data_IF_960098249427
#
_entry.id   IF_960098249427
#
_cell.length_a   1.000
_cell.length_b   1.000
_cell.length_c   1.000
_cell.angle_alpha   90.00
_cell.angle_beta   90.00
_cell.angle_gamma   90.00
#
_symmetry.space_group_name_H-M   'P 1'
#
loop_
_entity.id
_entity.type
_entity.pdbx_description
1 polymer ?
#
# COMPACT_ATOMS: atom_id res chain seq x y z
N UNK A 1 -39.48 12.25 101.52
CA UNK A 1 -38.19 13.02 101.58
C UNK A 1 -37.02 13.57 100.26
N UNK A 2 -37.14 15.14 100.53
CA UNK A 2 -35.97 15.43 99.42
C UNK A 2 -35.01 14.72 98.72
N UNK A 3 -34.54 14.79 97.79
CA UNK A 3 -34.49 15.97 97.12
C UNK A 3 -33.36 15.97 95.53
N UNK A 4 -33.91 16.17 94.76
CA UNK A 4 -33.03 17.16 93.62
C UNK A 4 -31.29 17.09 93.68
N UNK A 5 -31.15 16.82 91.83
CA UNK A 5 -29.87 17.71 91.10
C UNK A 5 -29.07 16.62 91.23
N UNK A 6 -28.07 16.80 90.50
CA UNK A 6 -27.38 17.12 89.12
C UNK A 6 -26.88 16.47 87.95
N UNK A 7 -26.79 16.66 87.03
CA UNK A 7 -26.63 17.06 85.70
C UNK A 7 -24.93 16.59 85.16
N UNK A 8 -24.56 15.91 83.99
CA UNK A 8 -23.60 16.08 83.41
C UNK A 8 -23.56 15.80 81.77
N UNK A 9 -23.59 16.71 80.92
CA UNK A 9 -23.30 16.68 79.31
C UNK A 9 -22.02 15.60 79.10
N UNK A 10 -22.31 14.63 78.13
CA UNK A 10 -21.27 14.61 77.45
C UNK A 10 -22.01 14.51 75.78
N UNK A 11 -22.00 14.91 74.71
CA UNK A 11 -22.23 14.72 73.42
C UNK A 11 -21.52 13.69 72.42
N UNK A 12 -21.73 12.68 71.53
CA UNK A 12 -21.39 11.72 70.93
C UNK A 12 -21.88 11.74 69.85
N UNK A 13 -21.77 12.37 68.76
CA UNK A 13 -22.06 12.22 67.38
C UNK A 13 -22.46 11.36 66.87
N UNK A 14 -23.69 11.54 66.35
CA UNK A 14 -24.69 10.69 65.02
C UNK A 14 -23.94 11.49 64.15
N UNK A 15 -23.17 10.11 63.37
CA UNK A 15 -22.95 9.69 61.65
C UNK A 15 -23.76 9.32 60.90
N UNK A 16 -25.06 10.20 60.57
CA UNK A 16 -25.66 9.81 59.44
C UNK A 16 -25.35 9.27 58.12
N UNK A 17 -25.30 8.32 58.04
CA UNK A 17 -25.09 8.13 56.49
C UNK A 17 -26.53 8.31 55.74
N UNK A 18 -26.35 9.48 55.11
CA UNK A 18 -27.30 9.28 54.29
C UNK A 18 -28.21 8.61 53.34
N UNK A 19 -29.24 8.79 52.69
CA UNK A 19 -29.60 7.78 51.21
C UNK A 19 -28.42 7.41 50.72
N UNK A 20 -27.73 5.90 49.80
CA UNK A 20 -27.41 6.00 48.88
C UNK A 20 -28.33 6.77 47.67
N UNK A 21 -27.46 7.58 46.86
CA UNK A 21 -28.09 7.95 46.21
C UNK A 21 -28.51 6.41 45.22
N UNK A 22 -30.03 7.67 44.51
CA UNK A 22 -30.54 6.32 43.63
C UNK A 22 -29.65 5.80 42.36
N UNK A 23 -29.30 4.51 42.48
CA UNK A 23 -28.87 3.93 41.20
C UNK A 23 -29.43 4.99 40.26
N UNK A 24 -28.61 5.61 39.16
CA UNK A 24 -29.21 5.76 38.00
C UNK A 24 -29.79 4.93 37.09
N UNK A 25 -31.02 4.92 37.25
CA UNK A 25 -31.72 4.14 36.17
C UNK A 25 -31.76 4.18 35.06
N UNK A 26 -31.13 5.29 34.57
CA UNK A 26 -31.06 4.93 32.86
C UNK A 26 -30.48 3.95 32.56
N UNK A 27 -30.93 3.52 30.94
CA UNK A 27 -31.16 2.44 30.40
C UNK A 27 -29.15 3.13 29.91
N UNK A 28 -28.18 2.15 30.25
CA UNK A 28 -26.94 1.92 29.69
C UNK A 28 -27.31 2.21 28.27
N UNK A 29 -26.64 3.10 27.44
CA UNK A 29 -26.74 3.12 26.14
C UNK A 29 -25.11 3.42 25.81
N UNK A 30 -24.67 2.90 24.43
CA UNK A 30 -23.06 3.07 23.36
C UNK A 30 -23.93 3.86 22.27
N UNK A 31 -23.24 4.80 22.69
CA UNK A 31 -23.09 5.87 20.85
C UNK A 31 -21.88 6.20 20.73
N UNK A 32 -21.38 6.11 19.41
CA UNK A 32 -20.41 6.69 18.67
C UNK A 32 -20.52 7.71 18.18
N UNK A 33 -19.39 8.66 18.21
CA UNK A 33 -19.09 9.87 17.31
C UNK A 33 -19.03 9.73 15.67
N UNK A 34 -19.05 8.41 15.51
CA UNK A 34 -18.60 7.74 14.13
C UNK A 34 -19.56 6.96 13.32
N UNK A 35 -20.02 6.91 12.25
CA UNK A 35 -20.78 5.69 11.92
C UNK A 35 -20.08 5.25 11.10
N UNK A 36 -19.20 5.88 10.41
CA UNK A 36 -18.15 5.13 9.29
C UNK A 36 -16.54 5.70 10.24
N UNK A 37 -15.95 4.81 9.60
CA UNK A 37 -14.31 5.34 10.09
C UNK A 37 -13.31 4.60 9.24
N UNK A 38 -11.91 5.55 8.97
CA UNK A 38 -10.84 4.99 8.04
C UNK A 38 -10.10 4.28 9.61
N UNK A 39 -9.33 2.86 9.26
CA UNK A 39 -8.23 2.48 10.09
C UNK A 39 -7.48 3.55 10.63
N UNK A 40 -7.22 4.84 10.67
CA UNK A 40 -6.30 5.89 10.90
C UNK A 40 -6.74 6.53 11.71
N UNK A 41 -8.71 6.53 11.61
CA UNK A 41 -9.39 7.49 12.70
C UNK A 41 -9.26 7.10 14.42
N UNK A 42 -9.91 7.60 14.71
CA UNK A 42 -10.08 7.46 16.16
C UNK A 42 -11.28 8.09 16.30
N UNK A 43 -11.90 7.15 17.09
CA UNK A 43 -13.66 6.81 17.60
C UNK A 43 -13.87 7.07 18.91
N UNK A 44 -14.90 7.94 19.07
CA UNK A 44 -14.99 8.47 20.41
C UNK A 44 -16.58 7.54 20.61
N UNK A 45 -16.41 6.81 21.57
CA UNK A 45 -17.50 6.53 22.17
C UNK A 45 -17.92 6.95 23.68
N UNK A 46 -19.54 7.58 23.84
CA UNK A 46 -20.17 7.79 24.67
C UNK A 46 -21.25 6.79 25.48
N UNK A 47 -20.78 5.98 26.91
CA UNK A 47 -21.31 5.65 27.42
C UNK A 47 -22.66 5.72 28.26
N UNK A 48 -23.71 6.18 28.00
CA UNK A 48 -24.76 6.90 29.42
C UNK A 48 -25.15 6.12 30.35
N UNK A 49 -24.87 6.15 31.51
CA UNK A 49 -25.25 5.80 33.02
C UNK A 49 -23.82 4.59 33.04
N UNK A 50 -23.00 4.45 32.53
CA UNK A 50 -21.58 3.97 33.03
C UNK A 50 -20.75 4.18 33.23
N UNK A 51 -19.27 4.25 33.63
CA UNK A 51 -18.26 4.55 33.82
C UNK A 51 -17.35 4.09 32.88
N UNK A 52 -16.40 4.90 32.36
CA UNK A 52 -15.91 4.17 30.66
C UNK A 52 -14.16 3.70 31.96
N UNK A 53 -14.06 3.62 33.05
CA UNK A 53 -13.18 3.38 34.23
C UNK A 53 -13.11 1.63 33.88
N UNK A 54 -11.71 1.62 33.22
CA UNK A 54 -11.30 -0.06 33.11
C UNK A 54 -12.13 -0.57 31.70
N UNK A 55 -12.31 0.74 31.15
CA UNK A 55 -13.68 -0.56 29.48
C UNK A 55 -12.96 -0.94 29.02
N UNK A 56 -13.02 -2.02 28.24
CA UNK A 56 -12.19 -2.77 27.18
C UNK A 56 -13.60 -2.29 25.51
N UNK A 57 -12.71 -2.20 24.42
CA UNK A 57 -13.61 -2.02 23.31
C UNK A 57 -12.83 -2.84 22.14
N UNK A 58 -13.85 -3.57 21.57
CA UNK A 58 -13.70 -4.36 20.62
C UNK A 58 -14.24 -3.92 19.21
N UNK A 59 -13.59 -4.01 18.12
CA UNK A 59 -14.38 -4.22 16.88
C UNK A 59 -14.20 -5.47 16.47
N UNK A 60 -15.19 -6.08 16.31
CA UNK A 60 -15.47 -6.97 15.59
C UNK A 60 -15.29 -7.91 16.94
N UNK A 61 -14.48 -9.31 16.08
CA UNK A 61 -13.34 -10.01 17.13
C UNK A 61 -12.03 -9.33 17.93
N UNK A 62 -11.74 -8.35 17.29
CA UNK A 62 -10.24 -7.70 17.69
C UNK A 62 -10.75 -6.46 19.12
N UNK A 63 -9.49 -7.09 19.89
CA UNK A 63 -9.47 -5.49 21.03
C UNK A 63 -9.11 -4.20 20.36
N UNK A 64 -9.26 -3.24 20.61
CA UNK A 64 -9.45 -2.20 20.57
C UNK A 64 -8.46 -0.71 21.47
N UNK A 65 -7.25 -0.57 21.04
CA UNK A 65 -6.84 0.52 22.15
C UNK A 65 -7.29 1.51 22.01
N UNK A 66 -7.99 1.76 23.69
CA UNK A 66 -8.14 2.53 24.17
C UNK A 66 -6.97 3.72 24.58
N UNK A 67 -7.46 4.91 24.27
CA UNK A 67 -6.51 6.17 23.92
C UNK A 67 -6.58 7.14 25.17
N UNK A 68 -7.71 7.43 25.79
CA UNK A 68 -8.04 8.05 26.67
C UNK A 68 -9.79 7.81 27.49
N UNK A 69 -9.43 8.38 28.64
CA UNK A 69 -11.16 7.93 28.84
C UNK A 69 -11.51 9.43 29.78
N UNK A 70 -12.79 10.22 29.75
CA UNK A 70 -13.04 11.23 30.68
C UNK A 70 -14.44 10.84 31.22
N UNK A 71 -14.84 10.66 31.96
CA UNK A 71 -16.30 10.56 32.32
C UNK A 71 -17.08 9.24 32.30
N UNK A 72 -18.42 9.56 31.50
CA UNK A 72 -18.96 8.23 30.43
C UNK A 72 -18.37 8.69 28.71
N UNK A 73 -17.32 8.87 28.50
CA UNK A 73 -16.52 8.93 27.06
C UNK A 73 -15.20 8.40 27.35
N UNK A 74 -14.76 7.55 26.08
CA UNK A 74 -13.34 7.07 26.01
C UNK A 74 -13.16 7.81 24.38
N UNK A 75 -12.03 7.49 24.21
CA UNK A 75 -11.71 7.77 22.82
C UNK A 75 -11.00 6.28 22.73
N UNK A 76 -11.02 5.22 21.82
CA UNK A 76 -10.13 4.38 21.01
C UNK A 76 -9.59 4.70 19.36
N UNK A 77 -8.92 3.74 19.31
CA UNK A 77 -7.77 3.70 17.75
C UNK A 77 -8.17 2.21 17.35
N UNK A 78 -8.94 2.20 16.09
CA UNK A 78 -9.57 0.47 15.85
C UNK A 78 -8.09 -0.65 15.52
N UNK A 79 -8.03 -1.11 15.33
CA UNK A 79 -7.18 -2.49 15.45
C UNK A 79 -6.23 -2.83 14.18
N UNK A 80 -5.40 -2.65 13.89
CA UNK A 80 -4.97 -3.38 13.00
C UNK A 80 -5.38 -4.36 11.87
N UNK A 81 -5.39 -4.52 10.68
CA UNK A 81 -5.91 -5.60 10.38
C UNK A 81 -7.28 -6.15 9.86
N UNK A 82 -8.35 -4.79 10.55
CA UNK A 82 -9.57 -4.95 10.00
C UNK A 82 -9.75 -5.03 8.95
N UNK A 83 -10.95 -6.01 8.30
CA UNK A 83 -11.56 -5.91 6.78
C UNK A 83 -12.76 -4.74 6.96
N UNK A 84 -12.54 -3.77 5.49
CA UNK A 84 -13.39 -2.71 5.47
C UNK A 84 -14.93 -3.67 5.05
N UNK A 85 -15.70 -2.85 5.76
CA UNK A 85 -17.37 -3.24 5.85
C UNK A 85 -18.21 -3.40 7.03
N UNK A 86 -19.27 -3.49 7.56
CA UNK A 86 -19.82 -3.46 8.30
C UNK A 86 -19.05 -4.29 9.94
N UNK A 87 -18.92 -3.59 10.99
CA UNK A 87 -18.24 -3.81 12.22
C UNK A 87 -19.20 -3.83 13.64
N UNK A 88 -18.71 -4.46 14.53
CA UNK A 88 -19.67 -4.09 15.41
C UNK A 88 -18.51 -3.59 16.84
N UNK A 89 -18.69 -2.65 17.23
CA UNK A 89 -18.22 -1.99 18.45
C UNK A 89 -18.61 -2.40 19.75
N UNK A 90 -18.14 -2.91 20.33
CA UNK A 90 -18.26 -3.91 22.01
C UNK A 90 -17.46 -2.86 22.70
N UNK A 91 -18.05 -2.53 23.92
CA UNK A 91 -17.46 -2.04 25.01
C UNK A 91 -18.12 -2.55 26.29
N UNK A 92 -17.23 -3.45 26.70
CA UNK A 92 -17.48 -4.00 28.19
C UNK A 92 -16.95 -3.07 29.65
N UNK A 93 -18.30 -2.60 30.01
CA UNK A 93 -17.57 -1.83 31.26
C UNK A 93 -18.40 -2.25 32.67
N UNK A 94 -17.72 -2.76 33.72
CA UNK A 94 -18.77 -2.74 35.29
C UNK A 94 -19.87 -3.75 34.68
N UNK A 95 -19.49 -4.92 34.38
CA UNK A 95 -20.27 -5.91 33.97
C UNK A 95 -21.41 -5.70 32.75
N UNK A 96 -21.61 -4.43 32.16
CA UNK A 96 -22.11 -4.45 31.00
C UNK A 96 -21.52 -4.60 29.87
N UNK A 97 -22.22 -5.13 28.49
CA UNK A 97 -21.47 -5.32 27.30
C UNK A 97 -22.39 -4.88 26.28
N UNK A 98 -21.92 -3.18 25.55
CA UNK A 98 -22.65 -2.59 25.26
C UNK A 98 -22.36 -2.67 23.26
N UNK A 99 -23.36 -2.76 22.52
CA UNK A 99 -22.90 -2.69 21.11
C UNK A 99 -23.31 -1.62 20.10
N UNK A 100 -22.41 -1.03 18.92
CA UNK A 100 -23.05 -0.22 18.56
C UNK A 100 -22.15 -0.54 17.07
N UNK A 101 -23.21 -0.60 16.01
CA UNK A 101 -22.39 -0.45 14.35
C UNK A 101 -21.40 0.29 14.31
N UNK A 102 -20.47 -0.14 13.27
CA UNK A 102 -19.36 0.64 12.75
C UNK A 102 -18.54 0.25 11.13
N UNK A 103 -19.35 1.14 10.66
CA UNK A 103 -18.56 0.98 8.94
C UNK A 103 -17.20 1.03 8.82
N UNK A 104 -16.40 -0.12 8.66
CA UNK A 104 -15.12 0.03 8.34
C UNK A 104 -14.90 0.57 7.30
N UNK A 105 -14.22 1.72 6.49
CA UNK A 105 -13.89 1.94 5.15
C UNK A 105 -12.60 1.86 4.82
N UNK A 106 -12.25 0.90 3.86
CA UNK A 106 -11.52 0.58 2.92
C UNK A 106 -10.73 1.79 2.13
N UNK A 107 -10.35 1.42 0.79
CA UNK A 107 -9.08 2.69 0.52
C UNK A 107 -10.54 3.29 -0.13
N UNK A 108 -10.29 4.72 0.38
CA UNK A 108 -11.38 5.64 0.07
C UNK A 108 -10.56 6.99 -0.53
N UNK A 109 -10.91 7.88 -1.14
CA UNK A 109 -10.54 9.32 -1.54
C UNK A 109 -10.50 10.38 0.23
N UNK A 110 -9.29 10.57 0.56
CA UNK A 110 -9.27 11.12 1.63
C UNK A 110 -9.88 12.97 1.79
N UNK A 111 -9.57 13.50 0.12
CA UNK A 111 -9.92 15.04 0.39
C UNK A 111 -11.11 14.83 -0.56
N UNK A 112 -12.13 14.07 -1.10
CA UNK A 112 -13.54 14.31 -1.80
C UNK A 112 -14.13 13.10 -1.01
N UNK A 113 -15.83 13.32 -0.72
CA UNK A 113 -16.55 12.37 -1.03
C UNK A 113 -18.00 12.33 -1.90
N UNK A 114 -18.19 11.73 -2.48
CA UNK A 114 -19.54 11.10 -3.49
C UNK A 114 -20.83 11.37 -2.42
N UNK A 115 -21.73 11.95 -3.02
CA UNK A 115 -23.01 12.12 -2.10
C UNK A 115 -24.25 12.02 -3.32
N UNK A 116 -25.13 11.31 -3.15
CA UNK A 116 -26.45 11.23 -3.88
C UNK A 116 -27.56 11.72 -2.76
N UNK A 117 -27.73 12.94 -3.93
CA UNK A 117 -28.68 14.08 -2.94
C UNK A 117 -29.93 14.02 -3.83
N UNK A 118 -30.97 13.91 -3.18
CA UNK A 118 -32.44 13.55 -3.96
C UNK A 118 -32.83 14.16 -5.01
N UNK A 119 -33.63 14.03 -6.20
CA UNK A 119 -34.02 14.62 -6.87
C UNK A 119 -34.91 15.96 -6.43
N UNK A 120 -34.55 17.28 -6.77
CA UNK A 120 -35.51 18.63 -6.49
C UNK A 120 -34.53 18.84 -5.27
N UNK A 121 -33.45 18.85 -4.67
CA UNK A 121 -32.66 19.53 -3.99
C UNK A 121 -31.63 20.88 -4.91
N UNK A 122 -32.22 22.08 -4.74
CA UNK A 122 -31.21 22.81 -5.76
C UNK A 122 -29.93 22.70 -4.73
N UNK A 123 -28.95 23.39 -5.68
CA UNK A 123 -27.43 23.28 -5.92
C UNK A 123 -26.92 24.01 -4.76
N UNK A 124 -27.87 25.18 -4.71
CA UNK A 124 -27.64 26.73 -3.88
C UNK A 124 -28.30 26.17 -2.01
N UNK A 125 -28.93 25.14 -2.30
CA UNK A 125 -29.17 24.91 -0.74
C UNK A 125 -28.35 23.83 0.13
N UNK A 126 -28.30 22.58 -0.89
CA UNK A 126 -26.97 21.73 -0.85
C UNK A 126 -25.82 22.62 -0.43
N UNK A 127 -25.24 23.80 -0.94
CA UNK A 127 -24.40 24.45 -0.67
C UNK A 127 -24.24 25.21 0.29
N UNK A 128 -25.30 26.08 0.72
CA UNK A 128 -25.30 26.36 1.95
C UNK A 128 -25.52 25.12 3.23
N UNK A 129 -25.66 24.19 3.10
CA UNK A 129 -25.96 22.91 4.39
C UNK A 129 -24.56 22.79 4.18
N UNK A 130 -23.35 22.61 3.16
CA UNK A 130 -22.13 22.38 3.34
C UNK A 130 -21.63 23.08 3.85
N UNK A 131 -21.36 24.39 4.08
CA UNK A 131 -21.38 25.83 5.07
C UNK A 131 -21.86 25.90 6.08
N UNK A 132 -23.05 25.47 6.94
CA UNK A 132 -23.13 25.26 8.08
C UNK A 132 -22.57 23.93 8.69
N UNK A 133 -22.30 23.32 8.15
CA UNK A 133 -21.37 22.05 9.20
C UNK A 133 -19.85 23.08 9.81
N UNK A 134 -19.73 24.07 9.14
CA UNK A 134 -18.38 24.32 10.12
C UNK A 134 -17.11 23.63 9.62
N UNK A 135 -17.53 22.85 8.29
CA UNK A 135 -15.84 21.75 8.43
C UNK A 135 -15.25 21.94 6.96
N UNK A 136 -15.35 23.70 6.41
CA UNK A 136 -14.11 23.44 5.33
C UNK A 136 -14.91 23.04 4.23
N UNK A 137 -15.77 22.36 3.82
CA UNK A 137 -16.54 21.49 2.85
C UNK A 137 -16.58 22.67 1.43
N UNK A 138 -16.21 21.94 0.33
CA UNK A 138 -16.23 22.60 -0.65
C UNK A 138 -17.76 21.49 -2.09
N UNK A 139 -18.54 22.26 -2.42
CA UNK A 139 -18.56 21.81 -3.39
C UNK A 139 -18.24 21.34 -5.19
N UNK A 140 -17.78 20.65 -5.40
CA UNK A 140 -16.85 20.45 -6.56
C UNK A 140 -17.67 19.85 -7.89
N UNK A 141 -18.80 19.27 -7.85
CA UNK A 141 -19.88 19.09 -8.98
C UNK A 141 -20.91 18.22 -8.29
N UNK A 142 -22.36 18.69 -9.01
CA UNK A 142 -23.53 18.45 -8.92
C UNK A 142 -24.36 18.47 -10.08
N UNK A 143 -24.48 17.10 -10.53
CA UNK A 143 -24.84 16.43 -11.82
C UNK A 143 -25.95 15.48 -11.51
N UNK A 144 -26.73 15.86 -11.91
CA UNK A 144 -28.25 14.60 -11.92
C UNK A 144 -27.87 13.75 -12.74
N UNK A 145 -28.67 12.59 -12.30
CA UNK A 145 -27.90 11.54 -13.03
C UNK A 145 -28.62 10.92 -14.45
N UNK A 146 -29.57 11.01 -14.06
CA UNK A 146 -30.73 11.33 -15.64
C UNK A 146 -31.49 10.11 -15.64
N UNK A 147 -31.80 9.10 -14.76
CA UNK A 147 -32.85 7.70 -14.86
C UNK A 147 -33.72 7.90 -13.76
N UNK A 148 -34.14 6.61 -13.66
CA UNK A 148 -35.21 6.48 -12.77
C UNK A 148 -35.01 5.83 -11.47
N UNK A 149 -35.80 5.95 -10.69
CA UNK A 149 -35.39 5.31 -9.19
C UNK A 149 -34.40 6.06 -9.02
N UNK A 150 -33.14 5.51 -8.04
CA UNK A 150 -32.15 6.16 -7.18
C UNK A 150 -31.43 7.61 -8.32
N UNK A 151 -31.53 6.68 -9.99
CA UNK A 151 -30.94 7.52 -10.78
C UNK A 151 -31.29 8.39 -10.84
N UNK A 152 -32.83 9.29 -10.51
CA UNK A 152 -33.47 10.45 -10.83
C UNK A 152 -32.61 11.72 -10.00
N UNK A 153 -32.11 10.84 -9.09
CA UNK A 153 -31.18 11.63 -7.75
C UNK A 153 -30.10 12.34 -8.62
N UNK A 154 -29.20 13.05 -7.78
CA UNK A 154 -27.75 13.86 -7.79
C UNK A 154 -26.89 13.38 -7.06
N UNK A 155 -26.23 13.23 -8.13
CA UNK A 155 -24.61 13.11 -7.60
C UNK A 155 -23.94 14.31 -7.04
N UNK A 156 -23.79 14.57 -6.30
CA UNK A 156 -22.55 15.97 -5.56
C UNK A 156 -21.03 15.15 -4.95
N UNK A 157 -20.44 15.92 -5.81
CA UNK A 157 -19.10 15.63 -5.08
C UNK A 157 -18.23 16.94 -3.98
N UNK A 158 -18.02 16.06 -3.10
CA UNK A 158 -17.70 17.24 -1.77
C UNK A 158 -16.50 16.86 -1.31
N UNK A 159 -15.59 18.56 -1.78
CA UNK A 159 -13.98 18.60 -1.30
C UNK A 159 -14.14 18.71 0.03
N UNK A 160 -13.17 17.68 0.43
CA UNK A 160 -12.62 17.72 1.48
C UNK A 160 -11.41 18.18 2.28
N UNK A 161 -11.19 19.35 3.21
CA UNK A 161 -9.75 20.21 3.78
C UNK A 161 -9.15 18.61 4.40
N UNK A 162 -7.95 18.92 3.90
CA UNK A 162 -6.46 17.69 3.65
C UNK A 162 -6.67 17.94 5.65
N UNK A 163 -6.66 16.81 6.22
CA UNK A 163 -6.49 16.37 7.20
C UNK A 163 -7.59 16.21 8.30
N UNK A 164 -8.53 16.53 7.71
CA UNK A 164 -10.08 16.86 8.31
C UNK A 164 -10.49 15.21 7.70
N UNK A 165 -11.31 14.85 8.76
CA UNK A 165 -12.03 13.19 9.35
C UNK A 165 -12.87 13.21 8.40
N UNK A 166 -12.39 12.00 7.68
CA UNK A 166 -13.29 11.58 6.50
C UNK A 166 -14.89 10.77 7.09
N UNK A 167 -15.23 9.92 8.54
CA UNK A 167 -15.74 9.27 9.42
C UNK A 167 -16.70 10.39 9.78
N UNK A 168 -15.87 11.81 10.25
CA UNK A 168 -16.52 12.84 10.71
C UNK A 168 -17.11 13.52 9.83
N UNK A 169 -16.91 13.62 8.47
CA UNK A 169 -17.68 14.39 7.61
C UNK A 169 -19.06 14.12 6.99
N UNK A 170 -18.73 12.26 6.85
CA UNK A 170 -19.72 11.59 6.60
C UNK A 170 -20.77 11.46 7.86
N UNK A 171 -20.54 11.31 9.06
CA UNK A 171 -21.12 11.48 10.29
C UNK A 171 -22.52 12.42 9.73
N UNK A 172 -21.84 13.61 10.23
CA UNK A 172 -22.16 15.24 10.05
C UNK A 172 -23.34 15.17 8.61
N UNK A 173 -22.73 14.46 7.52
CA UNK A 173 -24.05 15.07 6.46
C UNK A 173 -24.55 14.11 6.50
N UNK A 174 -24.88 12.89 7.60
CA UNK A 174 -26.04 11.89 7.96
C UNK A 174 -27.07 11.76 8.96
N UNK A 175 -26.87 13.40 9.83
CA UNK A 175 -27.78 13.60 10.89
C UNK A 175 -28.94 13.96 10.39
N UNK A 176 -30.04 13.68 11.19
CA UNK A 176 -31.43 12.83 10.76
C UNK A 176 -32.51 13.49 10.52
N UNK A 177 -32.49 15.02 9.69
CA UNK A 177 -33.36 15.72 9.68
C UNK A 177 -33.79 15.15 7.63
N UNK A 178 -33.08 14.46 6.90
CA UNK A 178 -33.10 14.17 5.95
C UNK A 178 -32.93 12.36 5.74
N UNK A 179 -34.06 12.39 5.08
CA UNK A 179 -34.35 10.53 4.33
C UNK A 179 -33.87 10.89 2.95
N UNK A 180 -33.07 11.98 2.51
CA UNK A 180 -33.12 12.45 1.12
C UNK A 180 -31.35 12.13 1.10
N UNK A 181 -30.70 11.64 1.40
CA UNK A 181 -29.28 11.67 1.22
C UNK A 181 -28.39 10.19 1.34
N UNK A 182 -28.20 9.17 0.12
CA UNK A 182 -27.46 8.06 0.51
C UNK A 182 -25.90 8.49 0.14
N UNK A 183 -25.40 8.61 1.06
CA UNK A 183 -23.93 8.73 1.62
C UNK A 183 -22.97 7.49 1.28
N UNK A 184 -22.24 7.51 0.31
CA UNK A 184 -21.36 6.28 -0.26
C UNK A 184 -20.05 7.02 -0.12
N UNK A 185 -18.62 6.92 0.49
CA UNK A 185 -17.50 7.36 -0.12
C UNK A 185 -17.30 6.72 -1.34
N UNK A 186 -16.38 7.62 -1.99
CA UNK A 186 -16.06 7.18 -3.16
C UNK A 186 -14.87 6.58 -2.80
N UNK A 187 -14.77 5.19 -3.50
CA UNK A 187 -13.41 4.18 -3.31
C UNK A 187 -12.34 4.80 -4.43
N UNK A 188 -11.02 4.62 -3.55
CA UNK A 188 -10.03 4.73 -4.60
C UNK A 188 -10.17 4.12 -5.70
N UNK A 189 -10.76 3.08 -5.72
CA UNK A 189 -10.92 2.34 -7.23
C UNK A 189 -12.10 1.85 -7.17
N UNK A 190 -12.78 1.51 -8.25
CA UNK A 190 -13.68 0.29 -8.60
C UNK A 190 -13.43 -0.53 -9.30
N UNK A 191 -12.07 -0.65 -9.66
CA UNK A 191 -11.64 -1.50 -10.38
C UNK A 191 -10.51 -2.46 -9.75
N UNK A 192 -10.25 -2.40 -8.57
CA UNK A 192 -8.63 -2.40 -7.54
C UNK A 192 -9.34 -2.87 -6.24
N UNK A 193 -9.59 -4.74 -6.81
CA UNK A 193 -9.63 -5.26 -5.34
C UNK A 193 -7.66 -5.65 -5.59
N UNK A 194 -7.54 -5.66 -5.94
CA UNK A 194 -5.27 -5.70 -6.54
C UNK A 194 -5.16 -5.53 -5.16
N UNK A 195 -4.99 -6.53 -3.83
CA UNK A 195 -3.65 -6.19 -2.38
C UNK A 195 -2.74 -5.53 -3.28
N UNK A 196 -2.50 -4.22 -3.33
CA UNK A 196 -1.48 -3.10 -3.27
C UNK A 196 -0.38 -3.82 -3.63
N UNK A 197 0.74 -3.84 -4.69
CA UNK A 197 1.52 -4.53 -4.84
C UNK A 197 3.07 -4.31 -3.13
N UNK A 198 2.60 -2.96 -3.22
CA UNK A 198 3.44 -2.80 -2.54
C UNK A 198 3.25 -2.93 -0.77
N UNK A 199 2.18 -2.63 -0.53
CA UNK A 199 1.50 -3.44 0.54
C UNK A 199 2.16 -4.68 0.36
N UNK A 200 1.76 -5.87 0.10
CA UNK A 200 1.53 -7.08 -0.30
C UNK A 200 3.71 -7.63 0.28
N UNK A 201 3.90 -6.91 -0.63
CA UNK A 201 5.14 -6.90 -0.50
C UNK A 201 6.05 -6.18 1.12
N UNK A 202 5.20 -5.91 1.75
CA UNK A 202 5.53 -4.77 2.81
C UNK A 202 6.48 -4.20 2.42
N UNK A 203 6.34 -2.89 1.62
CA UNK A 203 7.24 -1.74 1.44
C UNK A 203 6.97 -0.57 2.49
N UNK A 204 5.73 -0.70 2.80
CA UNK A 204 5.17 0.42 4.07
C UNK A 204 6.20 0.37 5.38
N UNK A 205 6.03 -1.12 5.88
CA UNK A 205 6.88 -1.46 7.04
C UNK A 205 8.27 -0.86 6.65
N UNK A 206 9.18 -1.52 5.57
CA UNK A 206 10.45 -0.65 5.04
C UNK A 206 9.94 0.81 5.55
N UNK A 207 9.70 1.42 4.70
CA UNK A 207 10.04 2.71 4.67
C UNK A 207 9.65 3.28 6.51
N UNK A 208 8.70 2.94 7.16
CA UNK A 208 8.86 3.11 8.62
C UNK A 208 9.80 3.07 9.05
N UNK A 209 10.31 1.83 8.85
CA UNK A 209 12.15 1.39 9.35
C UNK A 209 13.07 2.62 8.93
N UNK A 210 12.34 3.64 7.96
CA UNK A 210 13.32 4.65 7.18
C UNK A 210 14.09 4.05 6.17
N UNK A 211 14.23 2.78 5.61
CA UNK A 211 14.46 2.22 4.08
C UNK A 211 13.82 2.95 2.97
N UNK A 212 14.30 3.89 2.48
CA UNK A 212 13.88 4.36 1.10
C UNK A 212 14.85 4.35 -0.03
N UNK A 213 15.66 3.47 -0.39
CA UNK A 213 17.14 3.41 -1.04
C UNK A 213 17.87 4.22 -1.62
N UNK A 214 17.93 5.04 -0.08
CA UNK A 214 18.43 6.57 -0.65
C UNK A 214 20.25 6.28 -0.93
N UNK A 215 20.53 6.43 -1.85
CA UNK A 215 22.37 6.46 -1.83
C UNK A 215 22.54 5.49 -2.91
N UNK A 216 21.41 4.56 -3.63
CA UNK A 216 22.00 3.78 -4.00
C UNK A 216 21.02 4.13 -5.84
N UNK A 217 21.68 3.07 -6.95
CA UNK A 217 21.36 3.40 -8.17
C UNK A 217 21.21 2.15 -8.41
N UNK A 218 19.68 2.51 -9.21
CA UNK A 218 19.04 1.31 -10.08
C UNK A 218 19.84 1.15 -11.52
N UNK A 219 20.79 0.56 -12.12
CA UNK A 219 20.62 0.93 -13.61
C UNK A 219 19.30 -0.15 -14.20
N UNK A 220 18.39 0.45 -15.05
CA UNK A 220 17.65 -0.70 -15.58
C UNK A 220 18.16 -0.21 -17.44
N UNK A 221 18.25 -1.74 -17.52
CA UNK A 221 19.16 -2.20 -18.55
C UNK A 221 17.75 -2.44 -19.40
N UNK A 222 16.61 -1.80 -20.43
CA UNK A 222 15.68 -1.66 -20.57
C UNK A 222 15.45 -1.77 -21.92
N UNK A 223 14.21 -1.24 -22.76
CA UNK A 223 13.85 -0.29 -23.95
C UNK A 223 14.27 1.41 -23.74
N UNK A 224 14.87 1.93 -22.72
CA UNK A 224 14.64 2.96 -22.32
C UNK A 224 13.81 3.69 -20.83
N UNK A 225 13.80 4.53 -20.81
CA UNK A 225 13.03 5.14 -19.62
C UNK A 225 12.75 6.69 -20.06
N UNK A 226 11.83 7.36 -20.13
CA UNK A 226 11.18 8.42 -20.36
C UNK A 226 10.77 8.99 -18.99
N UNK A 227 11.64 10.54 -18.80
CA UNK A 227 11.26 11.04 -18.16
C UNK A 227 9.80 11.52 -17.97
N UNK A 228 9.42 11.39 -16.33
CA UNK A 228 7.77 11.30 -16.31
C UNK A 228 7.14 11.98 -14.50
N UNK A 229 6.48 12.07 -14.16
CA UNK A 229 5.97 12.80 -12.73
C UNK A 229 6.52 11.76 -11.54
N UNK A 230 6.24 10.33 -11.88
CA UNK A 230 6.62 9.61 -10.54
C UNK A 230 7.98 9.66 -10.31
N UNK A 231 8.86 10.05 -11.31
CA UNK A 231 10.29 9.33 -11.56
C UNK A 231 11.20 10.67 -10.92
N UNK A 232 10.33 11.78 -11.50
CA UNK A 232 10.72 13.29 -10.31
C UNK A 232 12.30 13.47 -10.81
N UNK A 233 12.75 13.80 -9.67
CA UNK A 233 14.61 13.82 -9.75
C UNK A 233 15.37 12.89 -9.85
N UNK A 234 14.87 11.49 -9.65
CA UNK A 234 15.84 9.95 -9.15
C UNK A 234 16.04 9.81 -10.64
N UNK A 235 15.44 10.25 -11.67
CA UNK A 235 16.11 9.94 -13.44
C UNK A 235 17.67 10.70 -13.49
N UNK A 236 18.58 9.58 -13.28
CA UNK A 236 19.80 10.19 -14.31
C UNK A 236 19.80 10.19 -15.42
N UNK A 237 21.05 11.25 -15.70
CA UNK A 237 21.73 10.95 -17.41
C UNK A 237 21.92 9.49 -17.60
N UNK A 238 21.38 8.89 -18.89
CA UNK A 238 21.37 8.04 -19.22
C UNK A 238 22.22 7.49 -20.45
N UNK A 239 22.32 6.60 -21.39
CA UNK A 239 22.76 5.80 -22.77
C UNK A 239 22.12 5.49 -23.47
N UNK A 240 21.47 5.55 -24.76
CA UNK A 240 21.33 4.76 -25.93
C UNK A 240 22.24 3.44 -26.75
N UNK A 241 22.29 2.54 -26.53
CA UNK A 241 23.25 1.54 -27.29
C UNK A 241 21.99 1.29 -28.47
N UNK A 242 20.77 1.47 -28.42
CA UNK A 242 20.07 1.53 -30.00
C UNK A 242 20.91 2.57 -30.89
N UNK A 243 20.46 3.80 -30.38
CA UNK A 243 20.58 4.98 -31.30
C UNK A 243 22.09 5.53 -31.71
N UNK A 244 22.79 4.80 -30.29
CA UNK A 244 24.38 5.44 -30.34
C UNK A 244 24.19 6.81 -29.54
N UNK A 245 23.32 7.42 -28.52
CA UNK A 245 23.44 8.69 -28.28
C UNK A 245 22.97 8.85 -26.39
N UNK A 246 22.91 9.97 -25.89
CA UNK A 246 22.76 9.91 -24.76
C UNK A 246 21.18 10.29 -24.39
N UNK A 247 20.44 10.24 -25.32
CA UNK A 247 18.72 10.23 -24.82
C UNK A 247 18.11 8.52 -25.24
N UNK A 248 17.93 8.01 -23.86
CA UNK A 248 17.49 6.52 -23.88
C UNK A 248 16.29 6.54 -23.13
N UNK A 249 15.06 7.51 -23.92
CA UNK A 249 13.68 7.49 -24.00
C UNK A 249 13.51 5.99 -24.54
N UNK A 250 12.64 5.95 -23.75
CA UNK A 250 11.68 4.50 -24.03
C UNK A 250 10.50 4.11 -25.25
N UNK A 251 11.27 4.23 -25.79
CA UNK A 251 10.22 4.26 -27.92
C UNK A 251 10.06 3.00 -27.89
N UNK A 252 9.49 1.58 -26.68
CA UNK A 252 8.99 0.40 -26.96
C UNK A 252 7.26 0.81 -27.39
N UNK A 253 6.91 0.35 -28.48
CA UNK A 253 5.19 0.95 -28.67
C UNK A 253 4.71 -0.06 -29.09
N UNK A 254 3.77 -0.79 -28.07
CA UNK A 254 2.84 -2.05 -27.55
C UNK A 254 1.69 -1.45 -28.74
N UNK A 255 1.39 -2.30 -29.88
CA UNK A 255 0.06 -1.80 -30.85
C UNK A 255 -0.53 -2.35 -30.33
N UNK A 256 -0.63 -3.67 -29.65
CA UNK A 256 -1.58 -4.62 -29.16
C UNK A 256 -2.48 -3.90 -27.46
N UNK A 257 -1.44 -3.42 -26.89
CA UNK A 257 -2.26 -2.77 -25.58
C UNK A 257 -2.29 -0.93 -25.82
N UNK A 258 -3.05 -0.48 -26.20
CA UNK A 258 -3.31 0.74 -25.85
C UNK A 258 -3.27 1.37 -24.61
N UNK A 259 -2.09 2.53 -24.31
CA UNK A 259 -1.83 2.52 -23.10
C UNK A 259 -0.90 2.03 -22.22
N UNK A 260 -0.67 1.00 -22.45
CA UNK A 260 1.23 0.28 -22.46
C UNK A 260 2.13 0.43 -22.95
N UNK A 261 2.63 1.74 -23.83
CA UNK A 261 3.63 2.22 -24.14
C UNK A 261 4.48 2.41 -23.47
N UNK A 262 5.71 1.63 -23.98
CA UNK A 262 6.68 1.57 -22.94
C UNK A 262 7.04 0.47 -22.19
N UNK A 263 8.09 -0.35 -21.95
CA UNK A 263 8.65 -1.24 -21.47
C UNK A 263 9.39 -0.81 -19.86
N UNK A 264 10.30 -0.03 -20.37
CA UNK A 264 11.45 0.18 -19.20
C UNK A 264 10.91 1.60 -18.62
N UNK A 265 10.11 2.18 -18.75
CA UNK A 265 9.40 3.41 -17.76
C UNK A 265 8.98 2.57 -16.82
N UNK A 266 7.68 1.64 -17.04
CA UNK A 266 6.65 1.57 -16.02
C UNK A 266 8.00 0.52 -14.93
N UNK A 267 8.47 -0.24 -15.76
CA UNK A 267 9.94 -1.26 -15.10
C UNK A 267 10.56 -0.16 -14.14
N UNK A 268 11.08 1.17 -14.46
CA UNK A 268 11.63 2.23 -13.29
C UNK A 268 11.28 2.49 -12.74
N UNK A 269 9.72 2.77 -13.01
CA UNK A 269 8.67 3.07 -11.73
C UNK A 269 8.16 2.59 -10.53
N UNK A 270 8.30 1.45 -11.20
CA UNK A 270 8.30 0.02 -9.82
C UNK A 270 9.43 -0.12 -9.31
N UNK A 271 10.64 0.05 -9.74
CA UNK A 271 11.59 0.06 -9.19
C UNK A 271 12.00 1.29 -7.95
N UNK A 272 11.63 2.67 -8.66
CA UNK A 272 12.40 3.86 -7.74
C UNK A 272 11.60 4.90 -7.71
N UNK A 273 10.17 5.41 -8.54
CA UNK A 273 8.84 6.00 -8.46
C UNK A 273 8.67 5.88 -7.06
N UNK A 274 7.98 7.61 -6.88
CA UNK A 274 7.13 8.28 -6.16
C UNK A 274 6.55 7.41 -5.34
N UNK A 275 5.31 7.03 -6.16
CA UNK A 275 4.44 6.65 -5.81
C UNK A 275 4.01 5.17 -5.79
N UNK A 276 4.70 4.44 -7.16
CA UNK A 276 4.56 3.17 -7.50
C UNK A 276 5.62 2.04 -6.63
N UNK A 277 7.17 2.95 -6.77
CA UNK A 277 8.23 2.52 -6.76
C UNK A 277 8.56 1.68 -5.29
N UNK A 278 9.39 0.78 -5.02
CA UNK A 278 9.33 0.23 -3.83
C UNK A 278 10.71 0.53 -2.90
N UNK A 279 11.95 1.48 -3.99
CA UNK A 279 12.75 2.25 -3.12
C UNK A 279 12.93 3.64 -3.98
N UNK A 280 11.93 4.43 -3.39
CA UNK A 280 11.28 6.29 -3.84
C UNK A 280 12.43 6.61 -3.85
N UNK A 281 13.60 6.61 -2.99
CA UNK A 281 14.66 7.38 -2.93
C UNK A 281 16.17 7.27 -3.34
N UNK A 282 16.15 5.73 -4.10
CA UNK A 282 16.99 5.38 -4.91
C UNK A 282 16.87 6.22 -6.35
N UNK A 283 18.05 6.03 -7.22
CA UNK A 283 18.22 6.73 -8.50
C UNK A 283 18.39 6.01 -9.77
N UNK A 284 17.58 6.19 -10.71
CA UNK A 284 17.29 5.28 -11.44
C UNK A 284 18.45 5.85 -12.61
N UNK A 285 19.33 4.61 -13.29
CA UNK A 285 20.51 5.13 -14.12
C UNK A 285 19.47 4.22 -15.59
N UNK A 286 19.19 5.07 -17.07
CA UNK A 286 18.24 4.76 -17.51
C UNK A 286 19.32 3.82 -19.10
N UNK A 287 19.37 2.89 -18.99
CA UNK A 287 19.84 2.15 -20.08
C UNK A 287 19.21 1.57 -21.26
N UNK A 288 19.37 2.45 -22.22
CA UNK A 288 18.30 1.81 -23.19
C UNK A 288 18.78 0.65 -24.18
N UNK A 289 19.02 -0.57 -24.18
CA UNK A 289 19.43 -1.36 -25.28
C UNK A 289 18.30 -2.53 -25.86
N UNK A 290 17.08 -2.06 -25.40
CA UNK A 290 15.80 -2.67 -26.45
C UNK A 290 15.21 -1.68 -26.93
N UNK A 291 15.21 -2.39 -28.45
CA UNK A 291 14.27 -1.31 -29.58
C UNK A 291 12.88 -1.00 -29.68
N UNK A 292 12.24 -0.17 -30.25
CA UNK A 292 11.48 0.36 -30.46
C UNK A 292 10.03 -1.49 -30.46
N UNK A 293 10.69 -2.16 -31.11
CA UNK A 293 10.01 -3.60 -31.12
C UNK A 293 10.18 -4.89 -29.51
N UNK A 294 11.11 -4.09 -29.02
CA UNK A 294 11.38 -4.84 -27.58
C UNK A 294 12.65 -6.16 -27.94
N UNK A 295 13.29 -5.75 -28.47
CA UNK A 295 14.85 -6.91 -29.26
C UNK A 295 15.48 -6.03 -28.50
N UNK A 296 16.38 -7.10 -27.46
CA UNK A 296 17.34 -6.83 -27.17
C UNK A 296 19.17 -7.94 -27.41
N UNK A 297 19.51 -6.99 -28.16
CA UNK A 297 21.10 -8.18 -28.67
C UNK A 297 21.76 -8.30 -27.56
N UNK A 298 22.35 -9.53 -27.36
CA UNK A 298 23.20 -9.41 -26.29
C UNK A 298 24.25 -8.74 -25.80
N UNK A 299 24.61 -8.14 -27.69
CA UNK A 299 25.94 -7.10 -27.87
C UNK A 299 25.75 -5.93 -26.69
N UNK A 300 24.17 -5.74 -26.92
CA UNK A 300 23.45 -4.15 -26.46
C UNK A 300 24.08 -4.47 -24.85
N UNK A 301 23.32 -5.32 -24.29
CA UNK A 301 23.32 -5.76 -22.93
C UNK A 301 24.47 -6.07 -22.10
N UNK A 302 25.82 -6.36 -22.52
CA UNK A 302 27.11 -6.49 -22.37
C UNK A 302 27.32 -5.01 -22.25
N UNK A 303 26.95 -4.20 -23.61
CA UNK A 303 27.87 -2.89 -23.48
C UNK A 303 27.17 -1.80 -22.02
N UNK A 304 25.64 -2.40 -21.91
CA UNK A 304 24.80 -1.50 -20.78
C UNK A 304 25.73 -1.83 -19.59
N UNK A 305 25.37 -3.05 -19.33
CA UNK A 305 26.49 -3.46 -17.84
C UNK A 305 27.67 -2.54 -17.61
N UNK A 306 29.08 -2.93 -19.08
CA UNK A 306 29.87 -2.36 -18.85
C UNK A 306 29.38 -0.68 -18.60
N UNK A 307 28.66 -0.30 -19.12
CA UNK A 307 28.25 1.63 -18.42
C UNK A 307 28.09 1.77 -17.55
N UNK A 308 27.01 0.92 -16.72
CA UNK A 308 26.92 1.10 -15.22
C UNK A 308 27.67 0.90 -14.29
N UNK A 309 28.33 0.07 -14.39
CA UNK A 309 30.05 -0.60 -13.94
C UNK A 309 31.27 0.82 -14.21
N UNK A 310 31.13 1.61 -15.28
CA UNK A 310 31.36 2.64 -15.55
C UNK A 310 31.16 4.17 -14.46
N UNK A 311 29.75 4.56 -14.59
CA UNK A 311 29.25 5.98 -14.34
C UNK A 311 28.67 5.16 -12.87
N UNK A 312 28.46 4.34 -12.21
CA UNK A 312 27.68 3.92 -10.82
C UNK A 312 28.78 3.19 -9.90
N UNK A 313 29.64 3.55 -8.34
CA UNK A 313 30.31 2.95 -7.98
C UNK A 313 29.75 1.76 -7.89
N UNK A 314 30.60 0.44 -7.90
CA UNK A 314 29.49 -1.04 -7.67
C UNK A 314 29.39 -1.31 -6.36
N UNK A 315 29.10 -0.82 -5.55
CA UNK A 315 28.37 -0.92 -4.11
C UNK A 315 27.92 -0.07 -3.79
N UNK A 316 26.96 0.74 -4.76
CA UNK A 316 25.99 1.36 -5.21
C UNK A 316 25.43 1.36 -6.06
N UNK A 317 25.20 0.46 -6.98
CA UNK A 317 24.51 -0.39 -8.22
C UNK A 317 23.82 -1.29 -7.91
N UNK A 318 22.72 -1.73 -8.52
CA UNK A 318 21.85 -2.79 -8.48
C UNK A 318 21.80 -2.93 -9.79
N UNK A 319 21.79 -3.93 -10.67
CA UNK A 319 21.24 -4.16 -12.19
C UNK A 319 19.61 -4.25 -11.93
N UNK A 320 19.01 -3.94 -12.92
CA UNK A 320 17.28 -4.68 -13.08
C UNK A 320 17.57 -5.30 -14.68
N UNK A 321 17.35 -6.17 -15.01
CA UNK A 321 17.10 -7.16 -16.20
C UNK A 321 16.24 -7.89 -16.49
N UNK A 322 14.87 -7.21 -16.69
CA UNK A 322 13.82 -7.16 -17.21
C UNK A 322 13.42 -7.59 -18.76
N UNK A 323 14.70 -8.61 -19.54
CA UNK A 323 14.87 -9.38 -20.63
C UNK A 323 15.39 -10.57 -20.43
N UNK A 324 15.10 -11.50 -21.41
CA UNK A 324 15.97 -12.36 -22.05
C UNK A 324 15.82 -13.42 -22.98
N UNK A 325 16.60 -14.45 -23.56
CA UNK A 325 16.43 -15.47 -24.06
C UNK A 325 16.38 -16.50 -23.72
N UNK A 326 16.31 -18.00 -24.77
CA UNK A 326 16.59 -18.89 -24.27
C UNK A 326 18.59 -19.55 -24.12
N UNK A 327 19.05 -18.43 -25.18
CA UNK A 327 20.26 -18.92 -25.45
C UNK A 327 21.30 -18.56 -24.76
N UNK A 328 22.11 -19.27 -23.98
CA UNK A 328 23.00 -18.51 -23.02
C UNK A 328 24.40 -17.94 -23.99
N UNK A 329 24.20 -16.58 -23.27
CA UNK A 329 25.75 -16.18 -23.92
C UNK A 329 26.85 -16.19 -23.23
N UNK A 330 28.15 -16.66 -23.38
CA UNK A 330 29.16 -16.17 -22.62
C UNK A 330 29.71 -15.04 -21.96
N UNK A 331 29.79 -13.97 -22.98
CA UNK A 331 30.13 -12.56 -23.11
C UNK A 331 29.30 -11.83 -22.01
N UNK A 332 28.20 -12.48 -21.67
CA UNK A 332 27.13 -11.29 -21.09
C UNK A 332 27.15 -12.49 -19.39
N UNK A 333 27.35 -13.83 -19.48
CA UNK A 333 27.83 -14.44 -18.51
C UNK A 333 28.98 -13.59 -17.52
N UNK A 334 30.17 -13.72 -18.44
CA UNK A 334 31.27 -12.92 -17.95
C UNK A 334 31.51 -11.49 -17.46
N UNK A 335 30.84 -10.60 -18.09
CA UNK A 335 30.17 -9.28 -17.24
C UNK A 335 29.78 -9.33 -16.12
N UNK A 336 28.54 -10.02 -16.24
CA UNK A 336 27.77 -10.19 -14.62
C UNK A 336 28.62 -10.56 -13.62
N UNK A 337 29.03 -11.84 -13.89
CA UNK A 337 29.95 -12.86 -12.85
C UNK A 337 31.31 -11.48 -12.63
N UNK A 338 31.86 -10.45 -13.09
CA UNK A 338 32.09 -9.56 -12.74
C UNK A 338 32.00 -8.34 -12.11
N UNK A 339 30.52 -8.18 -12.61
CA UNK A 339 29.48 -7.08 -11.45
C UNK A 339 29.67 -7.72 -10.30
N UNK A 340 29.10 -8.33 -10.34
CA UNK A 340 28.78 -9.44 -8.56
C UNK A 340 30.13 -9.63 -8.00
N UNK A 341 31.15 -9.89 -8.49
CA UNK A 341 32.90 -9.71 -8.06
C UNK A 341 32.78 -8.27 -7.60
N UNK A 342 32.87 -7.62 -8.17
CA UNK A 342 32.74 -5.89 -7.63
C UNK A 342 31.72 -5.91 -7.06
N UNK A 343 30.47 -6.33 -6.41
CA UNK A 343 29.98 -6.41 -4.82
C UNK A 343 28.77 -5.47 -5.53
N UNK A 344 28.11 -5.66 -7.20
CA UNK A 344 27.28 -4.95 -7.65
C UNK A 344 25.82 -6.29 -7.23
N UNK A 345 24.67 -5.72 -7.32
CA UNK A 345 23.46 -6.85 -6.98
C UNK A 345 22.58 -6.89 -8.28
N UNK A 346 22.37 -8.17 -8.58
CA UNK A 346 21.07 -8.41 -9.74
C UNK A 346 19.92 -8.91 -9.71
N UNK A 347 19.19 -8.38 -10.61
CA UNK A 347 17.99 -8.91 -10.45
C UNK A 347 17.63 -9.04 -11.83
N UNK A 348 17.24 -10.65 -12.15
CA UNK A 348 16.83 -10.82 -13.69
C UNK A 348 15.24 -11.34 -13.64
N UNK A 349 14.49 -11.35 -14.51
CA UNK A 349 13.34 -12.00 -14.51
C UNK A 349 13.58 -13.37 -15.51
N UNK A 350 12.84 -14.26 -14.70
CA UNK A 350 12.55 -15.50 -15.35
C UNK A 350 12.03 -15.95 -16.38
N UNK A 351 11.43 -15.35 -17.07
CA UNK A 351 10.99 -15.80 -18.30
C UNK A 351 9.60 -15.79 -18.37
N UNK A 352 8.62 -15.14 -19.34
CA UNK A 352 6.88 -15.41 -19.26
C UNK A 352 6.36 -16.89 -20.60
N UNK A 353 6.84 -17.45 -20.47
CA UNK A 353 6.74 -18.91 -20.90
C UNK A 353 6.00 -20.14 -20.58
N UNK A 354 5.79 -19.65 -19.39
CA UNK A 354 4.84 -20.62 -18.58
C UNK A 354 5.59 -21.88 -18.25
N UNK A 355 4.98 -23.11 -17.85
CA UNK A 355 5.32 -24.25 -17.16
C UNK A 355 6.08 -25.09 -18.01
N UNK A 356 6.28 -24.75 -19.84
CA UNK A 356 7.22 -25.31 -20.62
C UNK A 356 7.85 -24.40 -21.67
N UNK A 357 8.31 -23.38 -20.94
CA UNK A 357 9.10 -22.86 -20.86
C UNK A 357 10.34 -22.99 -21.30
N UNK A 358 11.23 -22.64 -22.28
CA UNK A 358 13.07 -22.67 -22.18
C UNK A 358 13.15 -22.27 -20.99
N UNK A 359 14.70 -22.67 -20.15
CA UNK A 359 15.34 -22.19 -19.52
C UNK A 359 15.65 -20.71 -19.96
N UNK A 360 15.72 -19.64 -18.84
CA UNK A 360 15.34 -18.01 -19.22
C UNK A 360 17.12 -17.48 -19.14
N UNK A 361 17.55 -17.14 -19.66
CA UNK A 361 19.22 -15.94 -19.42
C UNK A 361 18.79 -14.92 -19.53
N UNK A 362 19.53 -13.98 -18.66
CA UNK A 362 20.68 -14.25 -17.91
C UNK A 362 20.67 -14.77 -16.82
N UNK A 363 19.12 -15.05 -16.28
CA UNK A 363 18.23 -15.44 -15.11
C UNK A 363 18.95 -16.70 -14.58
N UNK A 364 19.08 -17.21 -15.69
CA UNK A 364 19.55 -18.94 -15.45
C UNK A 364 21.06 -19.18 -15.37
N UNK A 365 21.55 -18.17 -15.57
CA UNK A 365 23.13 -18.23 -14.99
C UNK A 365 23.66 -18.31 -13.82
N UNK A 366 24.21 -19.97 -13.57
CA UNK A 366 24.47 -20.02 -11.96
C UNK A 366 25.93 -19.09 -11.81
N UNK A 367 25.49 -17.84 -11.08
CA UNK A 367 26.16 -16.94 -10.78
C UNK A 367 25.67 -16.72 -9.15
N UNK A 368 26.67 -17.11 -8.38
CA UNK A 368 25.86 -16.59 -6.77
C UNK A 368 25.55 -14.90 -6.65
N UNK A 369 24.93 -14.33 -6.13
CA UNK A 369 24.45 -13.21 -5.50
C UNK A 369 23.50 -12.92 -7.06
N UNK A 370 23.18 -13.35 -8.13
CA UNK A 370 21.94 -13.37 -9.30
C UNK A 370 20.82 -13.75 -8.23
N UNK A 371 19.78 -12.55 -8.57
CA UNK A 371 18.65 -12.88 -7.68
C UNK A 371 17.65 -13.18 -9.56
N UNK A 372 17.22 -14.67 -9.57
CA UNK A 372 16.55 -14.90 -10.50
C UNK A 372 15.18 -14.72 -10.19
N UNK A 373 14.11 -13.87 -10.47
CA UNK A 373 12.92 -13.41 -10.12
C UNK A 373 11.34 -13.97 -11.06
N UNK A 374 10.78 -14.81 -10.34
CA UNK A 374 9.30 -15.28 -10.94
C UNK A 374 7.96 -14.17 -10.89
N UNK A 375 6.98 -14.65 -11.12
CA UNK A 375 6.27 -13.81 -11.29
C UNK A 375 4.98 -14.33 -9.76
N UNK A 376 3.86 -13.71 -9.69
CA UNK A 376 2.74 -13.98 -8.52
C UNK A 376 1.84 -13.43 -9.50
N UNK A 377 0.44 -14.17 -9.47
CA UNK A 377 -0.88 -13.42 -9.27
C UNK A 377 -1.67 -13.67 -7.92
N UNK A 378 -2.50 -12.62 -7.70
CA UNK A 378 -3.60 -12.30 -6.65
C UNK A 378 -5.22 -13.18 -6.97
N UNK A 379 -5.32 -14.17 -6.84
CA UNK A 379 -6.59 -14.89 -7.19
C UNK A 379 -7.53 -14.04 -6.53
N UNK A 380 -8.80 -13.83 -6.80
CA UNK A 380 -10.00 -13.33 -6.40
C UNK A 380 -10.66 -13.96 -4.84
N UNK A 381 -9.92 -14.52 -4.30
CA UNK A 381 -9.85 -15.13 -3.09
C UNK A 381 -8.79 -14.41 -2.03
N UNK A 382 -8.13 -13.63 -2.74
CA UNK A 382 -6.65 -13.24 -2.23
C UNK A 382 -5.92 -14.18 -1.97
N UNK A 383 -5.42 -14.89 -2.62
CA UNK A 383 -4.42 -16.51 -2.58
C UNK A 383 -3.28 -15.69 -3.42
N UNK A 384 -2.28 -15.56 -3.29
CA UNK A 384 -1.18 -15.74 -3.88
C UNK A 384 -0.70 -16.73 -4.72
N UNK A 385 -0.19 -17.01 -6.00
CA UNK A 385 0.08 -18.30 -6.56
C UNK A 385 1.29 -17.75 -7.92
N UNK A 386 1.86 -18.91 -8.36
CA UNK A 386 2.53 -18.80 -9.48
C UNK A 386 1.59 -18.13 -10.61
N UNK A 387 2.28 -16.95 -11.26
CA UNK A 387 1.78 -16.36 -12.23
C UNK A 387 1.73 -17.62 -13.39
N UNK A 388 0.46 -17.66 -14.27
CA UNK A 388 0.24 -19.32 -15.16
C UNK A 388 1.25 -19.03 -16.28
N UNK A 389 1.66 -17.65 -16.52
CA UNK A 389 3.02 -17.03 -17.87
C UNK A 389 4.27 -17.10 -17.14
N UNK A 390 4.32 -17.12 -15.70
CA UNK A 390 6.09 -17.18 -15.16
C UNK A 390 6.82 -18.94 -15.36
N UNK A 391 7.85 -18.51 -16.38
CA UNK A 391 8.21 -19.58 -16.70
C UNK A 391 9.31 -20.46 -15.09
N UNK A 392 9.42 -21.72 -15.07
CA UNK A 392 9.61 -22.26 -14.14
C UNK A 392 10.80 -23.08 -14.46
N UNK A 393 11.41 -23.49 -13.39
CA UNK A 393 12.94 -23.60 -13.47
C UNK A 393 13.36 -23.65 -11.74
N UNK A 394 14.71 -24.76 -11.98
CA UNK A 394 15.68 -24.70 -10.47
C UNK A 394 16.59 -23.39 -10.68
N UNK A 395 16.35 -22.42 -11.47
CA UNK A 395 17.41 -21.26 -11.25
C UNK A 395 16.69 -19.92 -10.66
N UNK A 396 14.90 -20.38 -9.91
CA UNK A 396 14.28 -19.43 -9.63
C UNK A 396 14.52 -19.21 -8.13
N UNK A 397 14.60 -18.14 -7.75
CA UNK A 397 15.44 -18.14 -6.66
C UNK A 397 14.64 -17.19 -5.34
N UNK A 398 13.35 -16.52 -6.10
CA UNK A 398 12.13 -15.50 -5.25
C UNK A 398 11.04 -15.11 -6.33
N UNK A 399 9.71 -15.30 -6.04
CA UNK A 399 9.07 -14.66 -6.69
C UNK A 399 8.24 -13.06 -6.23
N UNK A 400 7.59 -12.18 -7.00
CA UNK A 400 7.34 -11.37 -6.42
C UNK A 400 5.79 -10.91 -7.61
N UNK A 401 5.57 -9.79 -7.04
CA UNK A 401 4.08 -9.56 -7.94
C UNK A 401 4.04 -9.48 -8.97
N UNK A 402 3.18 -10.06 -10.42
CA UNK A 402 3.91 -10.09 -11.42
C UNK A 402 2.64 -9.98 -12.41
N UNK A 403 1.23 -10.26 -11.61
CA UNK A 403 0.21 -10.02 -12.70
C UNK A 403 -1.04 -9.08 -12.09
N UNK A 404 -1.12 -7.94 -12.91
CA UNK A 404 -2.22 -6.75 -12.20
C UNK A 404 -1.35 -5.72 -11.54
N UNK A 405 0.30 -5.60 -12.00
CA UNK A 405 0.97 -4.42 -11.22
C UNK A 405 0.76 -3.46 -11.68
N UNK A 406 0.20 -2.29 -10.92
CA UNK A 406 0.46 -0.89 -11.19
C UNK A 406 1.73 -0.09 -11.72
N UNK A 407 1.56 0.69 -12.61
CA UNK A 407 2.87 1.20 -13.24
C UNK A 407 2.51 2.19 -13.74
N UNK A 408 3.05 3.08 -14.31
CA UNK A 408 3.15 4.43 -15.12
C UNK A 408 3.85 4.37 -16.82
N UNK A 409 3.44 4.65 -17.68
CA UNK A 409 3.72 4.38 -19.25
C UNK A 409 4.64 5.77 -19.18
N UNK A 410 5.47 5.96 -20.22
CA UNK A 410 6.20 7.45 -20.57
C UNK A 410 5.44 8.60 -20.84
N UNK A 411 4.08 8.19 -21.32
CA UNK A 411 2.73 9.29 -21.20
C UNK A 411 2.01 9.44 -19.74
N UNK A 412 3.07 9.18 -18.83
CA UNK A 412 2.38 9.52 -17.57
C UNK A 412 0.73 8.92 -17.28
N UNK A 413 0.57 7.70 -18.09
CA UNK A 413 -0.77 6.88 -17.80
C UNK A 413 -0.42 6.06 -17.35
N UNK A 414 -1.20 6.05 -16.14
CA UNK A 414 -1.31 4.80 -14.68
C UNK A 414 -2.01 3.44 -15.55
N UNK A 415 -1.63 2.53 -15.52
CA UNK A 415 -2.46 0.81 -16.37
C UNK A 415 -1.36 -0.27 -15.36
N UNK A 416 -2.34 -1.26 -15.72
CA UNK A 416 -1.74 -2.60 -15.19
C UNK A 416 -1.22 -3.31 -16.25
N UNK A 417 0.29 -3.79 -15.71
CA UNK A 417 1.54 -4.47 -15.82
C UNK A 417 1.33 -5.52 -15.72
N UNK A 418 1.80 -6.84 -16.44
CA UNK A 418 2.11 -8.42 -16.67
C UNK A 418 3.36 -8.38 -17.22
N UNK A 419 3.82 -10.24 -16.35
CA UNK A 419 5.37 -10.18 -16.85
C UNK A 419 5.88 -10.19 -15.67
N UNK A 420 6.99 -11.43 -15.63
CA UNK A 420 7.84 -11.60 -14.99
C UNK A 420 9.14 -9.97 -14.73
N UNK A 421 9.42 -9.14 -16.08
CA UNK A 421 9.41 -7.80 -15.88
C UNK A 421 9.00 -7.09 -15.08
N UNK A 422 8.33 -7.20 -14.59
CA UNK A 422 7.12 -6.17 -13.75
C UNK A 422 7.65 -6.78 -12.04
N UNK A 423 7.70 -8.25 -12.02
CA UNK A 423 8.28 -8.54 -10.80
C UNK A 423 9.63 -8.27 -10.81
N UNK A 424 10.61 -8.75 -11.60
CA UNK A 424 12.28 -8.02 -11.44
C UNK A 424 11.85 -6.60 -10.75
N UNK A 425 11.66 -5.52 -10.75
CA UNK A 425 12.28 -4.48 -10.60
C UNK A 425 11.70 -3.95 -9.14
N UNK A 426 10.60 -5.22 -8.52
CA UNK A 426 10.25 -4.64 -7.16
C UNK A 426 11.20 -6.05 -6.53
N UNK A 427 11.86 -6.38 -6.69
CA UNK A 427 13.15 -7.47 -6.45
C UNK A 427 14.51 -6.19 -6.52
N UNK A 428 14.75 -5.63 -7.73
CA UNK A 428 15.37 -4.79 -7.71
C UNK A 428 15.14 -3.66 -6.69
N UNK A 429 14.43 -3.18 -6.58
CA UNK A 429 13.55 -1.81 -5.50
C UNK A 429 13.94 -2.26 -4.07
N UNK A 430 13.98 -3.76 -3.82
CA UNK A 430 14.27 -4.30 -2.64
C UNK A 430 15.76 -4.53 -2.43
N UNK A 431 16.43 -5.04 -3.52
CA UNK A 431 18.13 -4.64 -3.04
C UNK A 431 18.43 -3.32 -2.86
N UNK A 432 18.13 -2.60 -3.15
CA UNK A 432 18.94 -1.04 -2.87
C UNK A 432 18.08 -0.94 -1.73
N UNK A 433 17.17 -1.47 -1.21
CA UNK A 433 17.02 -1.40 0.62
C UNK A 433 17.69 -1.97 1.20
N UNK A 434 18.18 -2.89 0.98
CA UNK A 434 18.76 -4.17 1.47
C UNK A 434 20.38 -4.04 1.39
N UNK A 435 20.90 -3.20 0.37
CA UNK A 435 22.16 -2.42 0.37
C UNK A 435 21.88 -1.19 1.03
N UNK A 436 21.02 -0.41 1.17
CA UNK A 436 21.35 0.58 1.97
C UNK A 436 21.37 0.18 3.59
N UNK A 437 20.44 -0.73 3.97
CA UNK A 437 20.76 -1.47 5.31
C UNK A 437 22.10 -2.45 5.30
N UNK A 438 22.27 -2.97 4.65
CA UNK A 438 23.75 -3.67 4.34
C UNK A 438 25.37 -3.60 4.06
N UNK A 439 25.55 -1.74 3.84
CA UNK A 439 26.36 -1.42 2.65
C UNK A 439 28.00 -2.39 2.49
N UNK A 440 28.10 -3.29 3.56
CA UNK A 440 29.21 -4.13 3.58
C UNK A 440 28.68 -5.44 3.46
N UNK A 441 27.57 -5.96 2.92
CA UNK A 441 27.22 -7.19 2.84
C UNK A 441 27.13 -7.53 1.56
N UNK A 442 28.23 -9.08 0.80
CA UNK A 442 28.17 -9.27 -0.08
C UNK A 442 26.92 -9.46 -1.27
N UNK A 443 26.59 -9.62 -2.27
CA UNK A 443 25.87 -9.99 -3.41
C UNK A 443 25.31 -11.07 -2.93
N UNK A 444 26.20 -12.64 -2.77
CA UNK A 444 25.60 -13.60 -1.75
C UNK A 444 24.71 -13.76 -0.84
N UNK A 445 25.07 -12.67 -0.01
CA UNK A 445 24.78 -12.93 2.08
C UNK A 445 23.42 -12.23 1.42
N UNK A 446 23.30 -11.12 0.87
CA UNK A 446 21.97 -10.14 0.53
C UNK A 446 21.00 -10.73 0.03
N UNK A 447 21.44 -11.79 -1.12
CA UNK A 447 20.53 -13.04 -1.93
C UNK A 447 20.24 -13.95 -0.70
N UNK A 448 21.04 -14.21 -0.05
CA UNK A 448 20.78 -15.48 1.13
C UNK A 448 19.56 -14.93 2.09
N UNK A 449 19.70 -13.56 2.63
CA UNK A 449 19.13 -12.36 3.24
C UNK A 449 17.37 -12.68 2.67
N UNK A 450 17.68 -11.77 1.49
CA UNK A 450 16.52 -12.07 0.54
C UNK A 450 15.59 -13.12 0.59
N UNK A 451 15.99 -14.04 0.43
CA UNK A 451 15.67 -15.48 0.77
C UNK A 451 15.03 -15.95 1.24
N UNK A 452 15.65 -16.09 2.90
CA UNK A 452 15.69 -16.14 3.63
C UNK A 452 14.21 -15.41 4.38
N UNK A 453 14.09 -14.15 4.38
CA UNK A 453 13.03 -13.19 4.82
C UNK A 453 11.75 -13.65 3.72
N UNK A 454 11.92 -14.45 2.67
CA UNK A 454 10.81 -14.21 1.41
C UNK A 454 9.38 -15.06 2.53
N UNK A 455 8.34 -14.37 2.17
CA UNK A 455 7.06 -15.08 2.79
C UNK A 455 6.43 -16.72 2.04
N UNK A 456 6.64 -17.56 2.89
CA UNK A 456 6.22 -18.70 1.83
C UNK A 456 4.47 -18.42 1.57
N UNK A 457 4.53 -19.39 0.52
CA UNK A 457 3.12 -19.49 -0.39
C UNK A 457 2.66 -20.86 0.04
N UNK A 458 1.13 -20.87 0.12
CA UNK A 458 0.47 -21.78 0.09
C UNK A 458 0.45 -22.98 -1.42
N UNK A 459 0.81 -22.29 -2.49
CA UNK A 459 0.40 -22.56 -4.00
C UNK A 459 2.14 -22.16 -4.58
N UNK A 460 2.77 -23.01 -5.55
CA UNK A 460 3.77 -22.69 -5.90
C UNK A 460 5.00 -23.75 -5.26
N UNK A 461 5.65 -24.41 -6.16
CA UNK A 461 7.00 -25.39 -5.84
C UNK A 461 8.20 -24.60 -6.00
N UNK A 462 9.29 -24.71 -4.98
CA UNK A 462 10.65 -24.40 -5.70
C UNK A 462 10.84 -23.81 -6.93
N UNK A 463 10.04 -25.19 -7.73
CA UNK A 463 10.86 -24.71 -9.54
C UNK A 463 9.84 -23.14 -9.67
N UNK A 464 9.24 -22.86 -9.53
CA UNK A 464 8.14 -21.47 -9.59
C UNK A 464 8.21 -20.66 -8.81
N UNK A 465 8.38 -20.45 -7.77
CA UNK A 465 8.66 -19.30 -6.51
C UNK A 465 9.98 -19.49 -6.05
N UNK A 466 10.92 -20.37 -6.01
CA UNK A 466 12.42 -20.31 -5.40
C UNK A 466 11.79 -20.77 -4.11
N UNK A 467 12.24 -19.70 -2.90
CA UNK A 467 12.25 -19.23 -1.14
C UNK A 467 10.62 -18.77 -0.97
N UNK A 468 10.24 -18.18 -2.15
CA UNK A 468 8.48 -17.96 -1.30
C UNK A 468 8.41 -16.14 -2.56
N UNK A 469 7.49 -15.65 -1.56
CA UNK A 469 7.36 -14.59 -2.37
C UNK A 469 8.05 -13.28 -1.40
N UNK A 470 8.84 -11.94 -2.00
CA UNK A 470 9.47 -11.05 -2.00
C UNK A 470 8.87 -10.24 -0.81
N UNK A 471 9.14 -10.37 0.37
CA UNK A 471 8.80 -9.52 1.63
C UNK A 471 9.59 -8.92 1.99
N UNK A 472 8.76 -7.84 2.65
CA UNK A 472 9.63 -6.70 3.45
C UNK A 472 9.10 -5.82 4.12
N UNK A 473 8.22 -6.74 5.64
CA UNK A 473 7.23 -6.40 6.17
C UNK A 473 8.01 -6.47 7.63
N UNK A 474 9.07 -7.24 7.62
CA UNK A 474 9.97 -7.38 8.81
C UNK A 474 11.27 -6.93 8.63
N UNK A 475 11.75 -6.82 7.53
CA UNK A 475 13.58 -6.73 6.94
C UNK A 475 13.51 -6.11 5.48
N UNK A 476 14.30 -5.19 5.00
CA UNK A 476 15.55 -5.12 6.21
C UNK A 476 15.40 -3.63 6.81
#
# INVERSE_FOLDING_TARGET
MKSSVQFLMLLGLLSSCGPTSPADTRPATLSLNLTQALPTERVTATLTGVPVQDARVFVGDAEASVVSTTGETLVFSLPSGLKAGPQVVRVDARGQSLRQPLEVLGKVSTTEVAVLVKAGVAESDFTARLNQLNMGLTLIDFKPLGGPGPCANILARVGVPVGQSIGLVLSRLRQPAEQDVVLQVDPQSLWGLDADHLTAIGVPQARQRGRSGKGVTIAVLDTGVTQQRHLGQNLLPGYDFVEEDAAPDDAFDNPQTPGQDGHGTPVAVLAAGADFGVAPQAQILPIRIGDAQGQVLASQAVRGVCFALKNVPPKHLVLNLSFGGDTPTQGLKSVLAYALEQQVLVAAAAGNQGSNGPTHYPAAFDLPGLVAVGALQVLPTGEWRPASFSTRGTYVDIAAPGQGVASSSPTNTVGSYEGTSFSTPLVAGALALWREAYPAATPGEIEQKLKANAAPLAAGGATEVGSGMLNLSQAP
#
